data_IF_280032667838
#
_entry.id   IF_280032667838
#
_cell.length_a   1.000
_cell.length_b   1.000
_cell.length_c   1.000
_cell.angle_alpha   90.00
_cell.angle_beta   90.00
_cell.angle_gamma   90.00
#
_symmetry.space_group_name_H-M   'P 1'
#
loop_
_entity.id
_entity.type
_entity.pdbx_description
1 polymer ?
#
# COMPACT_ATOMS: atom_id res chain seq x y z
N UNK A 1 12.45 2.78 1.42
CA UNK A 1 12.98 2.29 0.56
C UNK A 1 11.35 0.97 0.26
N UNK A 2 11.23 0.54 -0.75
CA UNK A 2 10.50 -0.03 -1.25
C UNK A 2 11.21 -1.72 -1.67
N UNK A 3 10.71 -2.80 -1.51
CA UNK A 3 11.29 -4.02 -2.08
C UNK A 3 11.42 -4.11 -3.61
N UNK A 4 12.55 -4.45 -3.69
CA UNK A 4 12.95 -4.84 -4.67
C UNK A 4 13.22 -6.33 -5.49
N UNK A 5 13.14 -7.11 -4.67
CA UNK A 5 13.54 -8.76 -4.85
C UNK A 5 14.99 -8.87 -4.61
N UNK A 6 15.90 -9.98 -5.03
CA UNK A 6 16.97 -10.42 -4.25
C UNK A 6 17.79 -10.19 -5.43
N UNK A 7 17.68 -10.02 -6.98
CA UNK A 7 18.45 -9.28 -7.61
C UNK A 7 18.30 -8.02 -8.09
N UNK A 8 19.32 -7.56 -8.89
CA UNK A 8 19.11 -6.18 -9.96
C UNK A 8 18.13 -6.20 -11.05
N UNK A 9 17.37 -4.97 -10.83
CA UNK A 9 16.31 -4.91 -11.72
C UNK A 9 16.48 -3.70 -12.76
N UNK A 10 15.90 -4.11 -14.14
CA UNK A 10 15.87 -2.10 -14.74
C UNK A 10 15.04 -1.98 -15.05
N UNK A 11 14.48 -0.62 -14.70
CA UNK A 11 13.51 -0.06 -15.32
C UNK A 11 12.82 -0.62 -16.23
N UNK A 12 11.27 -0.79 -15.90
CA UNK A 12 10.50 -1.46 -16.78
C UNK A 12 10.55 -3.22 -17.20
N UNK A 13 11.48 -3.83 -16.20
CA UNK A 13 11.85 -5.16 -16.22
C UNK A 13 10.35 -5.87 -15.21
N UNK A 14 9.77 -6.87 -15.91
CA UNK A 14 9.00 -7.75 -15.66
C UNK A 14 9.79 -8.80 -14.82
N UNK A 15 9.45 -9.01 -13.61
CA UNK A 15 9.89 -9.60 -12.45
C UNK A 15 9.33 -10.32 -11.37
N UNK A 16 9.46 -11.69 -11.29
CA UNK A 16 8.27 -12.19 -9.73
C UNK A 16 9.42 -12.25 -8.78
N UNK A 17 10.37 -12.05 -8.72
CA UNK A 17 11.20 -11.74 -7.44
C UNK A 17 10.85 -10.56 -6.55
N UNK A 18 9.95 -9.29 -7.78
CA UNK A 18 10.01 -8.28 -6.66
C UNK A 18 9.15 -7.75 -6.27
N UNK A 19 8.40 -8.77 -5.57
CA UNK A 19 7.41 -9.21 -4.36
C UNK A 19 7.76 -10.21 -3.39
N UNK A 20 7.23 -10.70 -2.38
CA UNK A 20 7.25 -11.26 -1.46
C UNK A 20 6.60 -12.18 -1.13
N UNK A 21 5.50 -12.34 -2.81
CA UNK A 21 4.78 -13.20 -2.95
C UNK A 21 3.27 -12.61 -2.74
N UNK A 22 2.04 -13.64 -2.48
CA UNK A 22 1.02 -12.91 -2.69
C UNK A 22 0.10 -12.96 -1.02
N UNK A 23 -0.48 -11.79 -0.94
CA UNK A 23 -1.33 -11.89 0.11
C UNK A 23 -3.02 -11.22 -0.53
N UNK A 24 -4.06 -11.29 0.36
CA UNK A 24 -5.20 -10.45 -0.18
C UNK A 24 -5.05 -8.54 0.53
N UNK A 25 -5.70 -7.99 0.55
CA UNK A 25 -5.35 -6.83 1.33
C UNK A 25 -6.05 -6.96 3.13
N UNK A 26 -7.11 -7.53 2.97
CA UNK A 26 -8.25 -7.69 3.79
C UNK A 26 -8.72 -9.28 4.59
N UNK A 27 -9.25 -9.65 5.66
CA UNK A 27 -9.76 -10.98 5.52
C UNK A 27 -11.40 -11.08 5.51
N UNK A 28 -11.66 -12.08 4.90
CA UNK A 28 -12.88 -12.37 5.56
C UNK A 28 -13.67 -12.59 6.66
N UNK A 29 -12.83 -12.21 7.63
CA UNK A 29 -13.15 -12.83 9.18
C UNK A 29 -14.49 -11.47 9.52
N UNK A 30 -15.51 -12.25 10.53
CA UNK A 30 -16.69 -11.10 10.27
C UNK A 30 -16.89 -10.40 9.24
N UNK A 31 -16.96 -10.53 8.05
CA UNK A 31 -17.42 -10.15 6.70
C UNK A 31 -16.93 -8.56 6.80
N UNK A 32 -15.45 -8.72 6.81
CA UNK A 32 -14.98 -7.14 6.83
C UNK A 32 -14.57 -6.87 5.66
N UNK A 33 -14.50 -7.93 4.54
CA UNK A 33 -14.66 -7.55 3.16
C UNK A 33 -15.48 -6.98 2.87
N UNK A 34 -16.77 -6.98 3.12
CA UNK A 34 -18.44 -7.09 2.52
C UNK A 34 -18.44 -5.58 3.36
N UNK A 35 -17.53 -4.92 3.72
CA UNK A 35 -18.36 -3.44 4.44
C UNK A 35 -16.98 -2.76 4.08
N UNK A 36 -17.35 -1.64 4.18
CA UNK A 36 -16.35 -0.28 4.03
C UNK A 36 -15.38 -0.21 5.06
N UNK A 37 -15.10 -1.12 5.71
CA UNK A 37 -14.06 -1.49 6.80
C UNK A 37 -12.62 -2.06 6.48
N UNK A 38 -12.86 -3.18 4.99
CA UNK A 38 -11.63 -3.57 4.62
C UNK A 38 -11.01 -3.44 3.52
N UNK A 39 -11.24 -2.10 3.57
CA UNK A 39 -9.96 -1.42 2.79
C UNK A 39 -8.63 -0.91 4.01
N UNK A 40 -9.29 -0.88 5.40
CA UNK A 40 -8.15 -0.39 6.15
C UNK A 40 -6.72 -1.63 6.62
N UNK A 41 -6.02 -0.81 6.75
CA UNK A 41 -4.86 -1.53 6.80
C UNK A 41 -4.22 -2.03 8.58
N UNK A 42 -5.27 -1.05 9.43
CA UNK A 42 -5.80 -1.65 10.77
C UNK A 42 -7.15 -1.30 10.82
N UNK A 43 -8.08 -1.92 11.19
CA UNK A 43 -9.63 -1.79 11.10
C UNK A 43 -10.11 -2.19 12.83
N UNK A 44 -11.37 -1.34 12.97
CA UNK A 44 -12.67 -1.42 14.50
C UNK A 44 -13.26 -1.76 13.47
N UNK A 45 -14.11 -2.91 13.66
CA UNK A 45 -15.53 -3.08 13.06
C UNK A 45 -16.80 -1.95 13.39
N UNK A 46 -17.64 -1.32 12.39
CA UNK A 46 -18.82 -0.04 12.52
C UNK A 46 -17.31 1.19 13.08
N UNK A 47 -16.37 0.93 12.89
CA UNK A 47 -15.46 2.53 12.68
C UNK A 47 -15.05 2.88 11.44
N UNK A 48 -15.07 4.02 10.62
CA UNK A 48 -13.79 4.22 10.04
C UNK A 48 -12.58 4.38 9.59
N UNK A 49 -12.37 4.51 10.71
CA UNK A 49 -10.78 3.86 11.27
C UNK A 49 -10.92 4.05 12.86
N UNK A 50 -9.38 3.25 13.20
CA UNK A 50 -9.82 2.98 14.61
C UNK A 50 -9.45 4.43 15.64
N UNK A 51 -10.09 4.80 16.67
CA UNK A 51 -9.55 5.67 17.53
C UNK A 51 -8.22 6.23 18.02
N UNK A 52 -7.35 4.91 18.06
CA UNK A 52 -6.02 5.40 18.01
C UNK A 52 -5.55 5.19 16.73
N UNK A 53 -3.99 5.97 16.94
CA UNK A 53 -3.19 5.66 16.24
C UNK A 53 -2.26 4.23 16.37
N UNK A 54 -2.61 3.40 15.13
CA UNK A 54 -1.94 2.12 14.96
C UNK A 54 -2.35 1.36 16.41
N UNK A 55 -4.13 1.41 16.55
CA UNK A 55 -5.05 0.90 17.06
C UNK A 55 -5.51 -0.24 16.27
N UNK A 56 -6.81 -0.83 16.69
CA UNK A 56 -7.72 -2.04 16.40
C UNK A 56 -6.96 -3.09 15.46
N UNK A 57 -7.19 -3.61 14.22
CA UNK A 57 -7.07 -5.08 14.62
C UNK A 57 -6.50 -5.02 13.15
N UNK A 58 -5.08 -5.98 12.81
CA UNK A 58 -4.24 -6.17 11.77
C UNK A 58 -5.03 -6.22 10.47
N UNK A 59 -5.05 -5.91 9.64
CA UNK A 59 -5.71 -6.50 8.26
C UNK A 59 -4.98 -7.74 7.46
N UNK A 60 -5.12 -8.78 6.64
CA UNK A 60 -3.94 -9.39 6.08
C UNK A 60 -2.98 -9.06 5.43
N UNK A 61 -2.95 -7.76 4.89
CA UNK A 61 -2.14 -7.51 4.37
C UNK A 61 -0.47 -6.82 5.57
N UNK A 62 -1.41 -5.78 6.43
CA UNK A 62 -0.50 -6.18 7.95
C UNK A 62 0.43 -6.59 8.50
N UNK A 63 -0.16 -8.28 8.50
CA UNK A 63 0.13 -9.74 8.64
C UNK A 63 1.16 -9.74 8.26
N UNK A 64 0.97 -10.27 7.17
CA UNK A 64 2.06 -10.70 5.97
C UNK A 64 3.48 -9.87 5.95
N UNK A 65 3.01 -8.41 5.77
CA UNK A 65 3.94 -7.80 6.62
C UNK A 65 4.71 -7.80 7.36
N UNK A 66 4.10 -7.54 8.31
CA UNK A 66 4.79 -7.92 9.66
C UNK A 66 5.97 -9.16 10.16
N UNK A 67 5.13 -10.27 9.17
CA UNK A 67 5.92 -11.46 9.22
C UNK A 67 7.18 -11.28 8.54
N UNK A 68 7.47 -10.51 7.28
CA UNK A 68 7.95 -10.49 6.21
C UNK A 68 9.36 -9.78 7.13
N UNK A 69 9.47 -8.92 7.52
CA UNK A 69 9.88 -7.76 8.10
C UNK A 69 10.59 -8.61 9.11
N UNK A 70 9.81 -9.60 10.19
CA UNK A 70 10.32 -9.98 11.58
C UNK A 70 11.21 -11.00 10.93
N UNK A 71 10.84 -11.66 9.60
CA UNK A 71 12.05 -12.60 9.36
C UNK A 71 13.27 -12.42 8.51
N UNK A 72 13.02 -10.71 7.95
CA UNK A 72 14.39 -10.42 7.10
C UNK A 72 14.68 -9.73 7.29
N UNK A 73 14.02 -8.60 8.42
CA UNK A 73 15.26 -7.51 9.00
C UNK A 73 15.73 -8.01 10.40
N UNK A 74 14.34 -8.32 11.03
CA UNK A 74 14.48 -8.34 12.79
C UNK A 74 15.72 -9.60 12.71
N UNK A 75 14.90 -10.57 12.66
CA UNK A 75 16.13 -11.61 12.36
C UNK A 75 17.47 -11.96 12.12
N UNK A 76 17.28 -11.08 11.54
CA UNK A 76 18.86 -10.83 10.36
C UNK A 76 19.78 -9.68 11.15
N UNK A 77 19.20 -9.10 12.52
CA UNK A 77 19.76 -7.90 12.74
C UNK A 77 20.05 -6.44 12.17
N UNK A 78 18.73 -6.32 11.67
CA UNK A 78 18.87 -4.87 10.61
C UNK A 78 17.92 -3.92 11.32
N UNK A 79 17.00 -4.36 12.44
CA UNK A 79 16.16 -3.32 12.77
C UNK A 79 16.46 -2.31 13.09
N UNK A 80 17.56 -1.73 13.65
CA UNK A 80 18.19 -0.72 14.20
C UNK A 80 18.49 0.49 13.16
N UNK A 81 18.65 0.02 11.53
CA UNK A 81 18.86 0.32 10.55
C UNK A 81 17.42 1.07 9.98
N UNK A 82 16.29 0.81 10.58
CA UNK A 82 14.90 1.27 9.92
C UNK A 82 14.49 2.15 11.07
N UNK A 83 13.54 2.79 10.45
CA UNK A 83 13.01 4.04 11.12
C UNK A 83 11.95 3.75 11.84
N UNK A 84 11.97 4.37 13.66
CA UNK A 84 10.82 3.11 13.92
C UNK A 84 9.44 4.27 14.47
N UNK A 85 9.26 5.66 13.62
CA UNK A 85 8.57 6.70 13.60
C UNK A 85 7.98 7.42 12.39
N UNK A 86 8.28 6.37 11.19
CA UNK A 86 7.89 6.97 10.02
C UNK A 86 6.28 6.49 9.46
N UNK A 87 5.85 7.07 9.10
CA UNK A 87 4.32 6.90 9.15
C UNK A 87 3.97 6.36 7.74
N UNK A 88 2.53 5.26 7.49
CA UNK A 88 2.35 5.01 6.57
C UNK A 88 0.72 5.56 6.32
N UNK A 89 0.68 6.54 5.24
CA UNK A 89 -0.56 7.04 5.50
C UNK A 89 -1.72 5.61 4.59
N UNK A 90 -3.00 5.35 5.03
CA UNK A 90 -3.90 4.61 4.52
C UNK A 90 -4.81 5.37 4.09
N UNK A 91 -5.09 6.66 4.60
CA UNK A 91 -6.09 7.76 4.06
C UNK A 91 -7.31 7.34 3.64
N UNK A 92 -8.30 6.99 4.84
CA UNK A 92 -9.50 6.73 4.66
C UNK A 92 -10.63 7.89 4.71
N UNK A 93 -10.12 9.03 4.60
CA UNK A 93 -11.08 9.97 4.44
C UNK A 93 -12.14 10.22 3.29
N UNK A 94 -13.08 10.79 3.02
CA UNK A 94 -14.00 10.46 2.11
C UNK A 94 -14.20 11.60 1.09
N UNK A 95 -14.75 11.46 -0.16
CA UNK A 95 -14.32 12.46 -0.83
C UNK A 95 -15.76 13.23 -0.75
N UNK A 96 -17.11 12.81 -0.47
CA UNK A 96 -18.28 13.38 0.09
C UNK A 96 -19.06 12.69 1.06
N UNK A 97 -19.61 13.25 1.73
CA UNK A 97 -20.71 13.04 2.73
C UNK A 97 -19.76 11.91 3.58
N UNK A 98 -21.24 11.62 4.69
CA UNK A 98 -20.17 11.15 5.85
C UNK A 98 -19.71 9.62 5.80
N UNK A 99 -19.23 8.61 6.40
CA UNK A 99 -19.04 7.32 6.14
C UNK A 99 -19.87 6.33 6.73
N UNK A 100 -20.32 5.34 5.96
CA UNK A 100 -21.02 4.42 6.77
C UNK A 100 -20.28 2.89 6.47
N UNK A 101 -20.35 1.80 7.45
CA UNK A 101 -19.80 0.68 7.30
C UNK A 101 -20.33 -0.11 5.73
N UNK A 102 -22.31 0.34 5.55
CA UNK A 102 -22.53 -0.45 4.86
C UNK A 102 -23.18 0.44 3.85
N UNK A 103 -22.44 1.39 3.60
CA UNK A 103 -23.17 2.71 2.25
C UNK A 103 -21.88 2.77 1.38
N UNK A 104 -22.18 3.09 0.18
CA UNK A 104 -21.48 3.27 -0.80
C UNK A 104 -19.95 3.91 -0.85
N UNK A 105 -18.66 4.15 -0.27
CA UNK A 105 -18.01 5.18 -0.18
C UNK A 105 -16.79 5.33 -1.52
N UNK A 106 -16.07 6.68 -1.51
CA UNK A 106 -15.33 7.32 -2.38
C UNK A 106 -13.94 7.66 -1.82
N UNK A 107 -12.78 7.54 -1.12
CA UNK A 107 -11.54 7.70 -0.42
C UNK A 107 -11.24 8.93 -1.20
N UNK A 108 -10.88 9.85 -0.53
CA UNK A 108 -9.79 10.74 -1.26
C UNK A 108 -8.76 10.59 -2.19
N UNK A 109 -7.93 9.72 -2.15
CA UNK A 109 -7.27 8.67 -3.16
C UNK A 109 -7.91 8.95 -4.60
N UNK A 110 -9.12 8.50 -4.48
CA UNK A 110 -9.76 8.15 -5.42
C UNK A 110 -10.18 9.63 -6.22
N UNK A 111 -10.39 10.45 -5.59
CA UNK A 111 -11.01 11.86 -5.84
C UNK A 111 -9.83 12.63 -6.27
N UNK A 112 -8.48 12.34 -5.61
CA UNK A 112 -6.88 12.63 -6.19
C UNK A 112 -6.61 12.18 -7.58
N UNK A 113 -7.06 10.71 -7.60
CA UNK A 113 -5.87 10.11 -8.81
C UNK A 113 -6.59 9.89 -9.83
N UNK A 114 -7.99 10.11 -9.68
CA UNK A 114 -9.15 9.54 -10.87
C UNK A 114 -9.87 10.95 -11.22
N UNK A 115 -10.51 11.58 -10.22
CA UNK A 115 -11.19 13.19 -10.92
C UNK A 115 -10.48 13.87 -11.24
N UNK A 116 -9.17 14.42 -9.86
CA UNK A 116 -8.82 15.89 -10.31
C UNK A 116 -7.03 15.66 -10.69
N UNK A 117 -6.61 14.34 -11.21
CA UNK A 117 -5.36 14.26 -11.13
C UNK A 117 -4.50 15.10 -10.50
N UNK A 118 -4.46 15.43 -9.14
CA UNK A 118 -3.51 15.86 -8.10
C UNK A 118 -2.87 14.85 -6.88
N UNK A 119 -1.83 14.09 -7.11
CA UNK A 119 -1.62 13.31 -6.09
C UNK A 119 -0.99 14.45 -4.76
N UNK A 120 -0.83 13.74 -3.96
CA UNK A 120 -0.30 14.48 -2.53
C UNK A 120 0.45 13.15 -1.75
N UNK A 121 1.70 13.95 -1.09
CA UNK A 121 2.27 13.17 0.22
C UNK A 121 2.02 13.56 1.60
N UNK A 122 0.72 14.00 1.78
CA UNK A 122 0.30 14.55 2.85
C UNK A 122 -0.91 13.50 3.14
N UNK A 123 -0.92 13.70 4.45
CA UNK A 123 -1.65 12.40 5.54
C UNK A 123 -2.56 13.18 6.17
N UNK A 124 -3.68 13.52 5.72
CA UNK A 124 -4.93 14.56 6.16
C UNK A 124 -5.15 13.94 7.77
N UNK A 125 -5.26 12.81 8.23
CA UNK A 125 -5.38 12.13 9.58
C UNK A 125 -4.76 11.35 9.99
N UNK A 126 -4.23 11.73 11.13
CA UNK A 126 -3.14 11.09 11.99
C UNK A 126 -2.99 9.67 12.68
N UNK A 127 -4.74 9.62 12.76
CA UNK A 127 -5.17 8.08 13.10
C UNK A 127 -4.85 7.34 11.67
N UNK A 128 -5.03 7.32 9.98
CA UNK A 128 -4.76 6.55 9.24
C UNK A 128 -2.68 6.91 8.97
N UNK A 129 -2.40 7.54 9.54
CA UNK A 129 -0.48 7.56 9.93
C UNK A 129 -0.43 6.28 10.68
N UNK A 130 -0.26 5.24 10.09
CA UNK A 130 0.34 4.31 10.82
C UNK A 130 1.85 4.19 11.12
N UNK A 131 2.38 4.73 12.72
CA UNK A 131 3.71 4.65 13.13
C UNK A 131 4.14 3.20 13.09
N UNK A 132 4.52 2.72 11.98
CA UNK A 132 5.07 1.18 11.90
C UNK A 132 6.34 0.93 11.13
N UNK A 133 7.10 -0.20 11.32
CA UNK A 133 8.35 -0.38 10.64
C UNK A 133 8.48 -0.77 9.43
N UNK A 134 7.13 -1.01 8.61
CA UNK A 134 7.13 -1.92 7.56
C UNK A 134 5.89 -1.42 6.93
N UNK A 135 5.44 -0.72 5.77
CA UNK A 135 4.18 -0.74 5.05
C UNK A 135 4.30 -1.09 3.55
N UNK A 136 3.30 -0.29 2.82
CA UNK A 136 3.37 -0.52 1.33
C UNK A 136 2.93 0.91 1.02
N UNK A 137 3.69 1.18 -0.08
CA UNK A 137 3.77 2.52 -1.17
C UNK A 137 1.99 2.87 -1.28
N UNK A 138 1.95 4.15 -1.16
CA UNK A 138 0.50 5.09 -1.74
C UNK A 138 0.77 5.45 -3.41
N UNK A 139 -1.12 5.00 -3.46
CA UNK A 139 -1.58 5.41 -4.98
C UNK A 139 -0.62 6.66 -5.28
N UNK A 140 -1.15 7.72 -4.33
CA UNK A 140 -0.47 9.13 -4.69
C UNK A 140 1.23 9.09 -4.99
N UNK A 141 2.05 8.27 -4.32
CA UNK A 141 3.79 8.13 -4.53
C UNK A 141 4.29 7.25 -6.02
N UNK A 142 3.22 6.50 -5.95
CA UNK A 142 3.03 5.81 -7.46
C UNK A 142 2.83 6.45 -8.42
N UNK A 143 1.56 7.39 -8.58
CA UNK A 143 1.47 8.97 -9.51
C UNK A 143 3.16 9.35 -9.27
N UNK A 144 3.66 10.02 -8.75
CA UNK A 144 4.61 10.81 -8.67
C UNK A 144 5.97 9.97 -9.44
N UNK A 145 5.80 8.40 -9.12
CA UNK A 145 7.17 7.50 -10.01
C UNK A 145 6.42 7.70 -11.48
N UNK A 146 5.37 8.05 -12.09
CA UNK A 146 4.96 8.01 -13.60
C UNK A 146 3.47 6.61 -13.52
N UNK A 147 3.33 6.11 -12.74
CA UNK A 147 2.20 5.46 -12.59
C UNK A 147 0.76 6.29 -12.76
N UNK A 148 0.04 5.97 -13.82
CA UNK A 148 -1.25 7.05 -14.24
C UNK A 148 -2.23 5.88 -13.98
N UNK A 149 -3.74 6.39 -13.79
CA UNK A 149 -4.78 5.62 -13.42
C UNK A 149 -5.35 5.52 -15.17
N UNK A 150 -5.82 4.49 -15.11
CA UNK A 150 -6.28 3.84 -16.48
C UNK A 150 -5.04 4.02 -18.07
N UNK A 151 -3.94 4.16 -17.47
CA UNK A 151 -3.11 4.71 -18.59
C UNK A 151 -2.10 3.79 -18.59
N UNK A 152 -1.40 2.76 -19.29
CA UNK A 152 -0.16 1.65 -19.55
C UNK A 152 0.91 2.66 -19.02
N UNK A 153 2.09 2.62 -18.28
CA UNK A 153 3.07 2.94 -18.20
C UNK A 153 4.12 1.63 -17.91
N UNK A 154 4.84 0.60 -18.70
CA UNK A 154 5.50 0.01 -18.40
C UNK A 154 7.14 0.54 -17.68
N UNK A 155 7.25 1.98 -18.44
CA UNK A 155 8.93 2.03 -18.23
C UNK A 155 9.71 2.78 -17.12
N UNK A 156 8.86 2.83 -16.17
CA UNK A 156 9.00 3.27 -14.49
C UNK A 156 9.24 2.21 -13.55
N UNK A 157 10.17 2.76 -12.86
CA UNK A 157 11.12 1.99 -11.66
C UNK A 157 9.96 0.60 -10.67
N UNK A 158 8.77 1.20 -10.79
CA UNK A 158 7.48 0.47 -10.03
C UNK A 158 6.87 -0.70 -10.96
N UNK A 159 7.04 -0.18 -11.74
CA UNK A 159 6.35 -1.30 -12.92
C UNK A 159 7.16 -2.62 -12.55
N UNK A 160 6.29 -3.87 -12.09
CA UNK A 160 6.97 -5.49 -12.06
C UNK A 160 6.59 -6.28 -13.02
N UNK A 161 5.76 -6.44 -13.81
CA UNK A 161 4.69 -7.04 -14.54
C UNK A 161 3.54 -7.95 -14.21
N UNK A 162 3.69 -7.69 -12.39
CA UNK A 162 2.80 -8.09 -11.78
C UNK A 162 1.71 -7.12 -10.98
N UNK A 163 0.89 -7.34 -10.31
CA UNK A 163 -0.40 -6.79 -10.00
C UNK A 163 -0.12 -6.72 -8.32
N UNK A 164 0.48 -5.90 -7.84
CA UNK A 164 0.82 -5.04 -6.51
C UNK A 164 -0.61 -3.94 -5.92
N UNK A 165 -0.62 -4.34 -4.31
CA UNK A 165 -1.23 -3.57 -3.59
C UNK A 165 -0.61 -2.26 -3.05
N UNK A 166 -1.34 -1.65 -3.58
CA UNK A 166 -1.10 0.09 -2.48
C UNK A 166 -1.59 -0.25 -0.91
N UNK A 167 -1.59 0.77 -0.15
CA UNK A 167 -2.06 1.46 1.00
C UNK A 167 -3.23 2.03 0.96
N UNK A 168 -3.24 2.50 -0.53
CA UNK A 168 -4.28 3.40 -0.92
C UNK A 168 -5.43 2.47 -1.16
N UNK A 169 -7.27 3.46 -0.37
CA UNK A 169 -8.32 2.79 -0.99
C UNK A 169 -8.52 3.69 -1.94
N UNK A 170 -9.48 3.04 -2.47
CA UNK A 170 -10.24 3.60 -3.57
C UNK A 170 -11.79 3.51 -3.64
N UNK A 171 -12.58 2.73 -3.38
CA UNK A 171 -13.57 2.70 -2.88
C UNK A 171 -14.37 1.67 -2.15
N UNK A 172 -15.57 2.02 -1.54
CA UNK A 172 -16.15 0.61 -1.56
C UNK A 172 -17.70 0.54 -1.83
N UNK A 173 -17.81 -0.43 -2.91
CA UNK A 173 -19.37 -0.20 -3.74
C UNK A 173 -20.10 -0.89 -2.87
N UNK A 174 -21.50 -0.67 -2.33
CA UNK A 174 -22.77 -1.27 -1.88
C UNK A 174 -23.73 -1.40 -2.67
N UNK A 175 -24.02 -2.38 -2.97
CA UNK A 175 -25.34 -2.59 -4.31
C UNK A 175 -26.23 -4.12 -3.77
N UNK A 176 -27.51 -3.71 -4.41
CA UNK A 176 -28.13 -5.12 -4.15
C UNK A 176 -27.22 -6.54 -4.12
N UNK A 177 -26.71 -6.33 -4.78
CA UNK A 177 -25.62 -7.61 -5.63
C UNK A 177 -24.43 -8.13 -4.61
N UNK A 178 -23.40 -7.12 -4.38
CA UNK A 178 -22.39 -7.61 -4.11
C UNK A 178 -22.06 -5.91 -3.32
N UNK A 179 -20.89 -6.38 -2.50
CA UNK A 179 -20.02 -5.50 -1.46
C UNK A 179 -19.16 -5.57 -1.61
N UNK A 180 -18.03 -4.88 -2.00
CA UNK A 180 -17.12 -5.26 -2.21
C UNK A 180 -16.25 -3.90 -2.03
N UNK A 181 -15.31 -3.94 -0.86
CA UNK A 181 -13.88 -3.08 -0.66
C UNK A 181 -13.11 -3.29 -1.54
N UNK A 182 -12.41 -2.36 -2.31
CA UNK A 182 -11.20 -2.03 -3.35
C UNK A 182 -9.91 -0.88 -2.71
N UNK A 183 -9.10 -1.61 -3.09
CA UNK A 183 -7.86 -0.81 -3.18
C UNK A 183 -7.53 -0.21 -4.22
N UNK A 184 -6.38 0.72 -4.27
CA UNK A 184 -5.79 1.00 -5.43
C UNK A 184 -4.26 -0.10 -5.81
N UNK A 185 -4.18 -0.56 -7.02
CA UNK A 185 -3.01 -1.41 -7.20
C UNK A 185 -2.18 -0.85 -8.76
N UNK A 186 -1.00 -1.44 -8.56
CA UNK A 186 -0.28 -1.17 -9.57
C UNK A 186 -0.67 -2.14 -10.40
N UNK A 187 -1.43 -1.92 -11.67
CA UNK A 187 -1.22 -3.36 -12.73
C UNK A 187 -0.36 -3.85 -13.19
N UNK A 188 -0.22 -4.93 -13.98
CA UNK A 188 0.70 -5.73 -14.34
C UNK A 188 1.04 -5.35 -16.32
N UNK A 189 0.47 -3.45 -15.96
CA UNK A 189 1.10 -3.14 -17.58
C UNK A 189 1.28 -1.23 -16.53
N UNK A 190 2.18 -1.59 -15.23
CA UNK A 190 2.06 -0.36 -14.49
C UNK A 190 1.39 0.45 -14.38
N UNK A 191 0.09 0.73 -15.19
CA UNK A 191 -1.07 1.73 -14.86
C UNK A 191 -1.46 1.63 -13.27
N UNK A 192 -1.85 2.72 -12.55
CA UNK A 192 -2.42 2.89 -11.73
C UNK A 192 -4.18 2.09 -11.75
N UNK A 193 -4.94 1.42 -11.42
CA UNK A 193 -6.21 0.84 -11.06
C UNK A 193 -6.61 0.74 -9.74
N UNK A 194 -8.31 0.58 -10.05
CA UNK A 194 -9.01 0.56 -8.74
C UNK A 194 -10.38 0.09 -8.92
N UNK A 195 -10.99 -0.89 -7.95
CA UNK A 195 -12.19 -1.44 -8.49
C UNK A 195 -12.21 -2.55 -9.57
N UNK A 196 -11.25 -2.43 -9.97
CA UNK A 196 -10.72 -4.31 -10.46
C UNK A 196 -10.67 -5.59 -9.64
N UNK A 197 -10.10 -5.60 -8.56
CA UNK A 197 -9.95 -6.49 -7.67
C UNK A 197 -10.38 -6.33 -5.99
N UNK A 198 -11.25 -6.82 -5.90
CA UNK A 198 -11.54 -6.46 -4.25
C UNK A 198 -10.78 -6.88 -3.37
N UNK A 199 -10.31 -6.26 -2.00
CA UNK A 199 -9.65 -6.54 -1.33
C UNK A 199 -9.24 -7.87 -0.94
N UNK A 200 -10.26 -8.97 -0.75
CA UNK A 200 -10.15 -10.39 -0.33
C UNK A 200 -9.66 -11.12 -1.54
N UNK A 201 -9.06 -10.48 -2.40
CA UNK A 201 -8.48 -10.86 -3.48
C UNK A 201 -6.86 -10.72 -3.94
N UNK A 202 -6.01 -12.02 -3.81
CA UNK A 202 -5.37 -12.06 -3.44
C UNK A 202 -4.09 -11.92 -4.71
N UNK A 203 -3.02 -10.54 -4.49
CA UNK A 203 -2.21 -9.63 -5.39
C UNK A 203 -0.67 -9.79 -4.65
N UNK A 204 0.25 -9.39 -5.84
CA UNK A 204 1.54 -9.19 -5.30
C UNK A 204 2.02 -8.46 -4.00
N UNK A 205 3.07 -8.67 -2.93
CA UNK A 205 3.21 -7.37 -1.68
C UNK A 205 4.35 -7.25 -2.06
N UNK A 206 4.52 -5.89 -1.43
CA UNK A 206 5.63 -4.96 -1.90
C UNK A 206 6.20 -3.75 -1.11
N UNK A 207 6.97 -4.81 0.26
CA UNK A 207 6.73 -4.00 1.79
C UNK A 207 7.65 -2.72 1.32
N UNK A 208 7.38 -1.79 2.07
CA UNK A 208 8.28 -0.41 2.08
C UNK A 208 8.44 -0.74 3.36
N UNK A 209 10.13 -0.03 3.26
CA UNK A 209 10.57 0.38 5.12
C UNK A 209 10.95 1.82 4.88
N UNK A 210 11.27 2.52 6.02
CA UNK A 210 12.22 4.08 5.98
C UNK A 210 13.29 3.66 6.73
N UNK A 211 14.71 4.18 6.24
CA UNK A 211 15.59 3.98 6.85
C UNK A 211 15.71 5.32 7.85
N UNK A 212 16.31 4.82 9.21
CA UNK A 212 16.87 5.45 10.28
C UNK A 212 17.37 6.94 9.95
N UNK A 213 17.38 8.01 10.35
CA UNK A 213 17.45 9.34 9.80
C UNK A 213 19.59 9.35 10.37
N UNK A 214 19.86 8.64 11.09
CA UNK A 214 21.34 8.21 11.27
C UNK A 214 21.92 7.14 10.31
N UNK A 215 20.89 6.47 9.38
CA UNK A 215 21.91 5.52 8.89
C UNK A 215 22.66 6.16 7.68
N UNK A 216 23.84 5.79 7.65
CA UNK A 216 24.75 6.61 6.70
C UNK A 216 25.05 5.34 5.56
N UNK A 217 24.81 6.13 4.26
CA UNK A 217 24.89 5.55 3.04
C UNK A 217 26.62 5.49 2.70
N UNK A 218 26.95 4.19 3.09
CA UNK A 218 28.56 3.98 3.10
C UNK A 218 28.98 4.22 1.74
N UNK A 219 28.59 3.72 0.43
CA UNK A 219 28.64 4.07 -1.36
C UNK A 219 27.95 3.59 -1.77
N UNK A 220 28.42 3.43 -3.08
CA UNK A 220 26.93 3.38 -4.22
C UNK A 220 26.31 4.90 -3.93
N UNK A 221 26.10 5.00 -5.75
CA UNK A 221 25.18 5.82 -6.01
C UNK A 221 23.70 5.84 -6.57
N UNK A 222 23.39 4.15 -5.66
CA UNK A 222 22.22 3.88 -6.44
C UNK A 222 21.19 3.67 -7.54
N UNK A 223 22.46 3.01 -8.80
CA UNK A 223 22.18 2.76 -10.02
C UNK A 223 22.20 1.19 -10.23
N UNK A 224 21.55 0.38 -10.66
CA UNK A 224 21.78 -1.01 -10.90
C UNK A 224 23.28 -2.06 -10.80
N UNK A 225 23.98 -0.97 -11.41
CA UNK A 225 25.61 -1.40 -11.02
C UNK A 225 26.39 -0.74 -9.96
N UNK A 226 25.77 0.14 -9.34
CA UNK A 226 26.09 0.71 -8.52
C UNK A 226 24.83 1.27 -6.94
N UNK A 227 24.67 0.15 -6.18
CA UNK A 227 23.42 0.02 -5.33
C UNK A 227 23.72 0.87 -4.05
N UNK A 228 23.45 1.29 -3.31
CA UNK A 228 23.45 1.86 -2.01
C UNK A 228 23.93 0.89 -1.22
N UNK A 229 24.70 1.12 -0.17
CA UNK A 229 25.60 0.10 0.34
C UNK A 229 25.18 0.79 2.26
N UNK A 230 24.50 0.47 2.84
CA UNK A 230 24.30 0.82 4.16
C UNK A 230 25.47 0.61 5.49
#
# INVERSE_FOLDING_TARGET
>A
MIYDGTGVHSNGEASVDRGIGTSSFSDDTANVVNTSVGVGFKYTLNLQRPISQNGGTDSMMKKTLDEWYTTNIVNRGYDSYVATQAGFCNDRDTVTGSWSANGSVSYLAYGRLVSNKKPTLKCSNDLDLYTTKVGLITADEVAYAGGVNNLNNISYYLYMGETFYTISPYNFQYTLYYRLSYMFLVHDQGQILGGNNSANVAAAVRPVINLDANVTIKSGIGTSSDPYVI
#
